data_IF_729745439838
#
_entry.id   IF_729745439838
#
_cell.length_a   1.000
_cell.length_b   1.000
_cell.length_c   1.000
_cell.angle_alpha   90.00
_cell.angle_beta   90.00
_cell.angle_gamma   90.00
#
_symmetry.space_group_name_H-M   'P 1'
#
loop_
_entity.id
_entity.type
_entity.pdbx_description
1 polymer ?
#
# COMPACT_ATOMS: atom_id res chain seq x y z
N UNK A 1 -20.05 9.28 23.25
CA UNK A 1 -20.28 8.73 21.89
C UNK A 1 -19.43 9.17 20.79
N UNK A 2 -18.48 8.35 20.28
CA UNK A 2 -17.58 9.12 19.33
C UNK A 2 -17.79 9.34 17.82
N UNK A 3 -18.96 8.94 17.81
CA UNK A 3 -19.48 8.96 16.38
C UNK A 3 -19.54 10.52 16.11
N UNK A 4 -18.96 10.72 14.58
CA UNK A 4 -18.31 12.45 13.86
C UNK A 4 -17.50 13.26 14.72
N UNK A 5 -16.65 12.39 15.83
CA UNK A 5 -16.05 13.53 16.62
C UNK A 5 -14.65 13.02 15.62
N UNK A 6 -13.71 13.42 15.47
CA UNK A 6 -11.99 13.47 14.93
C UNK A 6 -11.61 12.09 15.06
N UNK A 7 -11.75 11.47 16.62
CA UNK A 7 -11.10 10.31 16.72
C UNK A 7 -11.80 9.04 16.02
N UNK A 8 -13.34 9.61 16.15
CA UNK A 8 -14.41 8.50 15.55
C UNK A 8 -14.37 8.47 14.15
N UNK A 9 -14.33 9.29 13.47
CA UNK A 9 -13.62 9.29 11.70
C UNK A 9 -12.41 8.66 11.52
N UNK A 10 -11.55 8.76 12.48
CA UNK A 10 -10.21 7.95 12.14
C UNK A 10 -10.52 6.91 12.87
N UNK A 11 -11.01 5.75 13.81
CA UNK A 11 -11.69 4.88 14.00
C UNK A 11 -11.87 3.91 12.55
N UNK A 12 -13.25 4.43 12.40
CA UNK A 12 -13.89 4.22 11.30
C UNK A 12 -13.49 4.06 10.03
N UNK A 13 -12.45 5.13 9.88
CA UNK A 13 -11.45 4.65 8.15
C UNK A 13 -10.55 3.86 8.54
N UNK A 14 -9.88 3.53 10.19
CA UNK A 14 -9.41 2.25 10.23
C UNK A 14 -10.05 1.32 9.44
N UNK A 15 -10.99 1.12 10.57
CA UNK A 15 -11.60 -0.22 10.54
C UNK A 15 -12.54 -0.60 8.88
N UNK A 16 -13.13 0.50 8.24
CA UNK A 16 -12.87 0.06 6.99
C UNK A 16 -11.95 -0.15 6.19
N UNK A 17 -10.61 0.21 5.94
CA UNK A 17 -9.58 0.07 5.56
C UNK A 17 -9.40 -1.57 6.12
N UNK A 18 -9.44 -2.22 6.83
CA UNK A 18 -8.72 -3.51 7.11
C UNK A 18 -9.66 -4.20 7.09
N UNK A 19 -11.12 -3.89 7.21
CA UNK A 19 -12.20 -5.59 7.20
C UNK A 19 -13.05 -4.40 6.20
N UNK A 20 -13.18 -3.67 5.27
CA UNK A 20 -13.77 -3.50 4.43
C UNK A 20 -15.40 -2.90 4.43
N UNK A 21 -15.61 -2.78 5.19
CA UNK A 21 -16.78 -2.62 6.58
C UNK A 21 -17.31 -2.28 7.25
N UNK A 22 -17.36 -1.16 8.26
CA UNK A 22 -17.89 -1.07 9.78
C UNK A 22 -19.01 -1.21 10.16
N UNK A 23 -18.69 -3.11 10.68
CA UNK A 23 -19.97 -3.21 11.15
C UNK A 23 -19.76 -3.52 12.73
N UNK A 24 -18.82 -3.28 13.40
CA UNK A 24 -19.28 -3.30 15.38
C UNK A 24 -18.46 -1.76 15.57
N UNK A 25 -19.39 -0.87 15.43
CA UNK A 25 -19.04 0.77 16.24
C UNK A 25 -18.41 0.64 17.47
N UNK A 26 -19.55 -0.34 18.14
CA UNK A 26 -19.26 -0.46 19.43
C UNK A 26 -18.16 -0.77 20.70
N UNK A 27 -18.07 -2.14 19.80
CA UNK A 27 -16.34 -2.29 19.97
C UNK A 27 -15.52 -1.71 19.42
N UNK A 28 -15.22 -0.86 18.35
CA UNK A 28 -14.08 -0.19 17.78
C UNK A 28 -14.09 1.46 18.65
N UNK A 29 -15.22 1.50 18.91
CA UNK A 29 -15.15 3.29 19.33
C UNK A 29 -15.04 2.69 21.16
N UNK A 30 -15.65 1.66 21.78
CA UNK A 30 -14.71 1.53 23.04
C UNK A 30 -13.56 1.47 23.36
N UNK A 31 -12.18 1.06 22.46
CA UNK A 31 -11.40 1.38 22.54
C UNK A 31 -10.76 2.73 22.61
N UNK A 32 -11.99 3.61 21.70
CA UNK A 32 -11.23 4.86 22.06
C UNK A 32 -11.61 5.18 23.92
N UNK A 33 -12.85 4.52 24.24
CA UNK A 33 -12.87 5.11 25.50
C UNK A 33 -11.83 4.22 26.90
N UNK A 34 -11.26 3.19 26.15
CA UNK A 34 -10.33 2.92 26.75
C UNK A 34 -8.97 3.40 26.74
N UNK A 35 -8.47 3.82 25.87
CA UNK A 35 -7.23 4.64 25.18
C UNK A 35 -7.58 5.89 26.54
N UNK A 36 -8.51 6.63 26.33
CA UNK A 36 -9.08 8.01 26.69
C UNK A 36 -9.15 8.45 28.01
N UNK A 37 -8.90 6.77 28.94
CA UNK A 37 -9.32 6.59 30.33
C UNK A 37 -8.18 5.49 30.69
N UNK A 38 -6.63 5.33 30.40
CA UNK A 38 -5.99 4.49 30.71
C UNK A 38 -5.62 4.83 32.08
N UNK A 39 -5.28 6.18 32.40
CA UNK A 39 -4.76 6.57 33.53
C UNK A 39 -6.15 6.27 35.11
N UNK A 40 -6.84 6.66 34.49
CA UNK A 40 -8.48 6.56 35.53
C UNK A 40 -8.78 5.43 35.85
N UNK A 41 -8.21 4.20 35.11
CA UNK A 41 -8.89 2.92 35.51
C UNK A 41 -8.21 1.60 34.61
N UNK A 42 -7.74 1.15 35.94
CA UNK A 42 -7.00 -0.40 35.67
C UNK A 42 -7.59 -0.86 34.67
N UNK A 43 -8.78 -1.04 34.73
CA UNK A 43 -9.27 -2.45 33.69
C UNK A 43 -8.84 -1.99 32.06
N UNK A 44 -8.89 -0.57 31.75
CA UNK A 44 -8.83 -0.01 30.55
C UNK A 44 -6.94 -0.34 30.39
N UNK A 45 -6.11 -0.68 30.85
CA UNK A 45 -4.88 -0.96 31.07
C UNK A 45 -4.88 -2.59 30.54
N UNK A 46 -5.66 -3.28 31.38
CA UNK A 46 -5.76 -5.04 31.03
C UNK A 46 -6.31 -5.29 29.52
N UNK A 47 -7.73 -4.23 29.18
CA UNK A 47 -8.46 -4.40 27.92
C UNK A 47 -7.44 -4.20 26.73
N UNK A 48 -6.95 -3.17 27.15
CA UNK A 48 -5.55 -2.68 25.72
C UNK A 48 -4.62 -3.97 26.08
N UNK A 49 -4.18 -4.72 26.50
CA UNK A 49 -3.23 -6.04 26.39
C UNK A 49 -4.23 -7.15 25.87
N UNK A 50 -5.47 -7.28 26.15
CA UNK A 50 -6.38 -8.04 25.43
C UNK A 50 -6.18 -7.49 23.55
N UNK A 51 -6.63 -5.73 23.08
CA UNK A 51 -7.47 -5.87 22.54
C UNK A 51 -6.13 -5.80 21.22
N UNK A 52 -4.83 -5.41 21.80
CA UNK A 52 -3.42 -4.27 20.88
C UNK A 52 -2.59 -5.74 20.77
N UNK A 53 -3.51 -7.10 20.97
CA UNK A 53 -2.64 -8.39 20.59
C UNK A 53 -2.29 -7.79 19.10
N UNK A 54 -0.99 -9.02 18.53
CA UNK A 54 -0.82 -8.50 17.29
C UNK A 54 -1.43 -8.76 16.09
N UNK A 55 -2.04 -10.04 16.12
CA UNK A 55 -3.36 -10.39 14.43
C UNK A 55 -4.19 -9.24 14.97
N UNK A 56 -4.42 -8.37 15.72
CA UNK A 56 -5.65 -7.39 15.41
C UNK A 56 -5.14 -5.65 15.37
N UNK A 57 -5.46 -6.19 14.05
CA UNK A 57 -4.09 -5.02 13.01
C UNK A 57 -5.11 -3.94 13.14
N UNK A 58 -6.58 -3.95 13.43
CA UNK A 58 -7.69 -3.00 13.33
C UNK A 58 -7.05 -1.82 14.39
N UNK A 59 -7.44 -2.52 15.99
CA UNK A 59 -7.27 -1.97 16.87
C UNK A 59 -5.57 -1.43 17.36
N UNK A 60 -4.56 -2.16 16.64
CA UNK A 60 -3.08 -1.70 16.98
C UNK A 60 -3.07 -0.33 16.07
N UNK A 61 -3.31 -0.35 14.51
CA UNK A 61 -3.28 1.00 13.92
C UNK A 61 -4.48 1.88 14.91
N UNK A 62 -5.15 1.75 15.07
CA UNK A 62 -6.32 3.02 15.93
C UNK A 62 -5.70 3.31 17.25
N UNK A 63 -5.13 2.90 18.07
CA UNK A 63 -3.85 2.99 18.96
C UNK A 63 -2.92 3.84 18.59
N UNK A 64 -1.81 3.38 17.77
CA UNK A 64 -0.74 4.27 17.18
C UNK A 64 -1.04 5.32 16.48
N UNK A 65 -2.32 5.77 15.80
CA UNK A 65 -2.63 7.20 15.51
C UNK A 65 -3.76 7.73 15.86
N UNK A 66 -4.39 6.88 17.13
CA UNK A 66 -4.90 8.28 17.84
C UNK A 66 -4.10 8.20 18.99
N UNK A 67 -2.70 7.73 19.60
CA UNK A 67 -1.52 8.66 20.34
C UNK A 67 -0.38 8.68 19.90
N UNK A 68 -0.48 8.57 18.34
CA UNK A 68 1.17 8.93 17.89
C UNK A 68 2.51 7.68 18.37
N UNK A 69 2.29 7.03 19.36
CA UNK A 69 2.58 5.88 19.34
C UNK A 69 2.98 4.68 18.52
N UNK A 70 4.58 4.36 18.54
CA UNK A 70 4.48 2.88 17.74
C UNK A 70 4.31 1.44 18.58
N UNK A 71 3.44 0.76 18.35
CA UNK A 71 3.63 -0.42 18.96
C UNK A 71 4.19 -1.43 18.88
N UNK A 72 4.96 -2.46 20.04
CA UNK A 72 6.59 -3.27 19.73
C UNK A 72 5.79 -4.44 19.09
N UNK A 73 6.56 -5.23 17.70
CA UNK A 73 6.31 -6.06 17.23
C UNK A 73 5.82 -7.71 17.66
N UNK A 74 5.87 -7.43 18.93
CA UNK A 74 5.44 -8.86 19.38
C UNK A 74 4.65 -9.06 20.55
N UNK A 75 3.67 -9.44 20.80
CA UNK A 75 2.82 -9.76 22.26
C UNK A 75 3.34 -9.55 23.64
N UNK A 76 4.62 -10.04 24.13
CA UNK A 76 5.75 -9.89 24.90
C UNK A 76 5.86 -8.51 25.08
N UNK A 77 6.32 -8.04 24.20
CA UNK A 77 6.84 -6.35 24.37
C UNK A 77 5.33 -5.51 24.66
N UNK A 78 4.69 -6.11 23.70
CA UNK A 78 3.19 -4.90 23.53
C UNK A 78 2.74 -4.52 25.16
N UNK A 79 2.26 -6.22 25.56
CA UNK A 79 2.14 -5.97 27.27
C UNK A 79 2.81 -5.12 27.69
N UNK A 80 4.38 -5.47 27.87
CA UNK A 80 5.32 -4.90 28.67
C UNK A 80 5.09 -3.16 28.46
N UNK A 81 4.66 -3.37 27.14
CA UNK A 81 4.89 -1.17 26.93
C UNK A 81 3.38 -0.91 27.48
N UNK A 82 2.91 -1.43 27.11
CA UNK A 82 1.25 -1.14 27.71
C UNK A 82 1.37 -0.96 29.49
N UNK A 83 1.96 -1.88 30.09
CA UNK A 83 2.14 -1.86 31.39
C UNK A 83 3.18 -0.56 32.13
N UNK A 84 3.81 0.10 31.50
CA UNK A 84 4.76 1.05 31.65
C UNK A 84 4.12 2.80 30.81
N UNK A 85 2.89 2.78 30.23
CA UNK A 85 2.43 3.70 29.40
C UNK A 85 1.27 4.55 30.42
N UNK A 86 1.59 5.65 30.19
CA UNK A 86 0.91 6.46 30.91
C UNK A 86 -0.09 7.68 29.65
N UNK A 87 -0.97 8.13 29.73
CA UNK A 87 -1.66 9.38 29.12
C UNK A 87 -0.73 10.17 29.00
N UNK A 88 0.01 10.87 29.71
CA UNK A 88 0.92 11.98 29.22
C UNK A 88 1.70 11.35 28.31
N UNK A 89 2.20 10.55 28.10
CA UNK A 89 3.02 9.62 26.72
C UNK A 89 2.53 10.08 25.70
N UNK A 90 1.34 10.00 25.15
CA UNK A 90 0.42 10.24 23.91
C UNK A 90 1.13 11.46 23.09
N UNK A 91 1.80 11.62 22.15
CA UNK A 91 2.01 12.56 21.17
C UNK A 91 0.73 13.36 20.57
N UNK A 92 1.18 13.83 19.38
CA UNK A 92 0.08 14.65 18.40
C UNK A 92 -0.45 13.41 17.76
N UNK A 93 -1.98 13.22 17.48
CA UNK A 93 -2.41 12.38 16.57
C UNK A 93 -2.13 12.44 15.31
N UNK A 94 -2.06 11.23 14.92
CA UNK A 94 -1.34 11.09 13.42
C UNK A 94 -2.35 10.69 12.07
N UNK A 95 -2.63 11.79 11.49
CA UNK A 95 -3.13 11.38 10.22
C UNK A 95 -2.97 10.16 9.81
N UNK A 96 -4.11 9.40 9.20
CA UNK A 96 -4.61 8.22 8.58
C UNK A 96 -4.25 8.45 7.04
N UNK A 97 -3.31 8.01 6.29
CA UNK A 97 -3.71 8.08 5.03
C UNK A 97 -4.02 6.49 5.09
N UNK A 98 -5.26 6.23 4.13
CA UNK A 98 -5.40 4.98 3.38
C UNK A 98 -4.52 4.01 3.02
N UNK A 99 -3.92 2.93 3.54
CA UNK A 99 -2.79 2.21 2.64
C UNK A 99 -3.92 1.67 1.76
N UNK A 100 -3.43 2.26 0.61
CA UNK A 100 -3.51 1.58 -0.81
C UNK A 100 -4.13 0.15 -0.53
N UNK A 101 -5.46 -0.32 0.04
CA UNK A 101 -5.93 -1.56 0.18
C UNK A 101 -5.59 -2.42 -0.97
N UNK A 102 -4.75 -3.46 -0.63
CA UNK A 102 -4.01 -4.32 -1.91
C UNK A 102 -5.69 -5.47 -2.19
N UNK A 103 -6.44 -5.24 -1.93
CA UNK A 103 -7.28 -6.62 -1.87
C UNK A 103 -8.88 -5.45 -2.06
N UNK A 104 -9.10 -4.48 -1.91
CA UNK A 104 -9.91 -3.80 -2.45
C UNK A 104 -9.68 -3.73 -3.83
N UNK A 105 -10.81 -4.61 -4.69
CA UNK A 105 -11.00 -4.78 -6.10
C UNK A 105 -10.81 -3.40 -6.43
N UNK A 106 -9.87 -3.17 -7.13
CA UNK A 106 -9.82 -1.63 -7.94
C UNK A 106 -10.57 -1.87 -8.77
N UNK A 107 -12.20 -1.01 -9.30
CA UNK A 107 -12.67 -1.02 -9.86
C UNK A 107 -11.52 0.39 -10.90
N UNK A 108 -11.16 -0.47 -11.43
CA UNK A 108 -10.66 0.53 -12.97
C UNK A 108 -10.14 2.21 -12.46
N UNK A 109 -8.92 2.78 -12.11
CA UNK A 109 -8.09 3.18 -13.04
C UNK A 109 -7.15 2.39 -14.10
N UNK A 110 -8.13 1.62 -14.71
CA UNK A 110 -7.18 1.25 -15.75
C UNK A 110 -7.05 2.11 -16.84
N UNK A 111 -5.85 3.21 -16.67
CA UNK A 111 -5.40 4.35 -17.87
C UNK A 111 -4.68 3.41 -19.17
N UNK A 112 -5.18 3.84 -20.42
CA UNK A 112 -4.47 4.06 -21.62
C UNK A 112 -3.18 4.32 -21.57
N UNK A 113 -2.40 3.03 -21.74
CA UNK A 113 -1.06 3.28 -22.33
C UNK A 113 -0.67 2.51 -23.45
N UNK A 114 0.61 3.06 -23.60
CA UNK A 114 1.64 1.98 -24.77
C UNK A 114 2.80 1.14 -24.33
N UNK A 115 2.66 0.08 -25.25
CA UNK A 115 3.50 -0.78 -24.67
C UNK A 115 4.42 -1.03 -25.96
N UNK A 116 5.75 -1.40 -25.76
CA UNK A 116 6.85 -1.66 -26.86
C UNK A 116 6.62 -2.76 -27.17
N UNK A 117 5.95 -3.55 -28.42
CA UNK A 117 6.01 -5.11 -28.86
C UNK A 117 7.24 -4.94 -29.59
N UNK A 118 8.57 -5.52 -29.81
CA UNK A 118 9.37 -5.97 -30.59
C UNK A 118 8.97 -7.73 -30.89
N UNK A 119 8.57 -7.52 -32.02
CA UNK A 119 8.99 -8.55 -33.26
C UNK A 119 10.39 -8.52 -33.71
N UNK A 120 10.67 -9.87 -33.03
CA UNK A 120 12.10 -10.17 -33.33
C UNK A 120 12.27 -11.01 -34.73
N UNK A 121 11.52 -11.28 -35.29
CA UNK A 121 11.48 -11.91 -36.72
C UNK A 121 10.94 -11.45 -37.47
N UNK A 122 10.29 -10.24 -37.84
CA UNK A 122 9.92 -8.98 -38.55
C UNK A 122 10.65 -7.97 -38.05
N UNK A 123 11.44 -7.48 -37.02
CA UNK A 123 12.52 -6.55 -36.56
C UNK A 123 11.39 -5.40 -36.72
N UNK A 124 10.07 -5.57 -36.95
CA UNK A 124 9.30 -4.40 -36.76
C UNK A 124 8.71 -3.94 -35.35
N UNK A 125 8.43 -2.99 -34.54
CA UNK A 125 8.31 -2.31 -33.62
C UNK A 125 7.36 -1.34 -33.50
N UNK A 126 5.80 -1.78 -32.98
CA UNK A 126 4.98 -1.07 -32.94
C UNK A 126 4.71 -0.81 -31.06
N UNK A 127 4.42 0.75 -31.68
CA UNK A 127 3.78 0.76 -29.79
C UNK A 127 2.33 0.47 -29.37
N UNK A 128 1.95 -0.40 -29.04
CA UNK A 128 0.10 -1.02 -28.99
C UNK A 128 -0.26 -0.13 -27.27
N UNK A 129 -1.58 0.01 -27.81
CA UNK A 129 -2.47 1.04 -27.22
C UNK A 129 -2.88 -0.32 -26.25
N UNK A 130 -2.62 -0.09 -24.86
CA UNK A 130 -3.19 -1.62 -23.95
C UNK A 130 -3.95 -0.78 -22.39
N UNK A 131 -4.97 -1.12 -22.02
CA UNK A 131 -5.48 -0.66 -20.25
C UNK A 131 -4.21 -1.69 -19.53
N UNK A 132 -4.14 -0.73 -18.43
CA UNK A 132 -3.60 -0.98 -17.39
C UNK A 132 -3.23 -0.22 -15.74
N UNK A 133 -3.47 -0.69 -14.97
CA UNK A 133 -3.20 -0.12 -13.54
C UNK A 133 -1.66 0.91 -14.02
N UNK A 134 -1.76 1.55 -13.24
CA UNK A 134 -0.57 2.54 -12.48
C UNK A 134 0.12 2.34 -11.35
N UNK A 135 1.38 1.65 -11.21
CA UNK A 135 1.87 1.30 -10.33
C UNK A 135 3.20 2.20 -10.23
N UNK A 136 3.59 2.74 -8.85
CA UNK A 136 5.06 2.99 -8.57
C UNK A 136 5.85 1.59 -7.98
N UNK A 137 7.02 1.28 -8.38
CA UNK A 137 8.38 0.58 -7.18
C UNK A 137 9.29 1.12 -7.35
N UNK A 138 10.22 1.84 -6.22
CA UNK A 138 11.42 2.08 -5.98
C UNK A 138 11.58 3.39 -6.86
N UNK A 139 11.03 4.07 -6.97
CA UNK A 139 10.99 5.15 -8.33
C UNK A 139 11.31 5.06 -9.17
N UNK A 140 10.57 3.64 -9.97
CA UNK A 140 9.86 3.42 -11.08
C UNK A 140 8.40 3.67 -11.28
N UNK A 141 8.37 4.46 -12.30
CA UNK A 141 7.00 4.44 -12.97
C UNK A 141 6.67 3.53 -13.92
N UNK A 142 5.76 2.51 -13.49
CA UNK A 142 5.12 1.47 -14.25
C UNK A 142 3.74 0.95 -14.77
N UNK A 143 3.38 0.78 -15.79
CA UNK A 143 1.48 0.11 -15.69
C UNK A 143 1.89 -1.42 -15.24
N UNK A 144 1.22 -2.24 -14.85
CA UNK A 144 0.62 -3.47 -14.67
C UNK A 144 -0.40 -3.84 -16.00
N UNK A 145 -0.68 -4.78 -16.59
CA UNK A 145 -1.29 -4.72 -17.59
C UNK A 145 -1.71 -6.71 -17.89
N UNK A 146 -2.56 -7.00 -18.25
CA UNK A 146 -3.14 -8.45 -18.83
C UNK A 146 -2.35 -8.59 -20.27
N UNK A 147 -1.87 -10.14 -19.81
CA UNK A 147 -1.04 -10.22 -21.52
C UNK A 147 -2.40 -11.04 -21.80
N UNK A 148 -2.52 -11.57 -23.22
CA UNK A 148 -3.64 -12.77 -23.93
C UNK A 148 -3.39 -14.10 -23.35
N UNK A 149 -2.61 -14.56 -22.42
CA UNK A 149 -2.34 -15.96 -21.91
C UNK A 149 -2.62 -15.60 -20.89
N UNK A 150 -3.47 -14.83 -20.33
CA UNK A 150 -4.11 -14.51 -18.76
C UNK A 150 -2.81 -14.42 -17.77
N UNK A 151 -1.83 -14.53 -18.12
CA UNK A 151 -0.58 -13.61 -17.22
C UNK A 151 -0.53 -11.95 -17.01
N UNK A 152 -0.15 -11.58 -16.25
CA UNK A 152 0.22 -10.02 -16.19
C UNK A 152 1.57 -9.24 -16.41
N UNK A 153 2.02 -8.51 -16.91
CA UNK A 153 3.08 -7.78 -17.26
C UNK A 153 3.17 -6.12 -16.71
N UNK A 154 4.59 -6.25 -16.57
CA UNK A 154 4.92 -4.86 -16.05
C UNK A 154 5.74 -4.20 -17.34
N UNK A 155 4.61 -3.03 -17.11
CA UNK A 155 6.07 -2.21 -18.32
C UNK A 155 6.25 -0.61 -18.26
N UNK A 156 7.61 -0.27 -18.00
CA UNK A 156 8.12 1.26 -18.17
C UNK A 156 6.80 2.08 -18.54
N UNK A 157 6.69 2.98 -17.83
CA UNK A 157 5.77 4.28 -19.04
C UNK A 157 6.63 4.87 -19.48
N UNK A 158 7.73 5.24 -19.04
CA UNK A 158 8.74 6.09 -20.30
C UNK A 158 9.23 5.54 -21.73
N UNK A 159 9.08 4.04 -21.94
CA UNK A 159 9.59 3.83 -23.00
C UNK A 159 8.40 2.51 -23.58
N UNK A 160 7.27 1.92 -22.80
CA UNK A 160 6.79 0.81 -23.16
C UNK A 160 7.51 -0.36 -22.77
N UNK A 161 8.88 -0.50 -22.29
CA UNK A 161 9.53 -1.76 -22.01
C UNK A 161 9.27 -2.76 -21.34
N UNK A 162 8.95 -4.05 -21.04
CA UNK A 162 8.09 -5.00 -20.60
C UNK A 162 9.61 -5.34 -19.60
N UNK A 163 9.44 -4.99 -18.24
CA UNK A 163 10.11 -5.21 -17.45
C UNK A 163 10.23 -6.41 -16.21
N UNK A 164 9.05 -6.66 -16.27
CA UNK A 164 8.70 -8.35 -15.63
C UNK A 164 7.16 -9.02 -16.48
N UNK A 165 6.61 -10.11 -15.64
CA UNK A 165 5.88 -10.88 -15.52
C UNK A 165 5.79 -11.72 -14.75
N UNK A 166 4.15 -11.68 -14.73
CA UNK A 166 3.85 -13.74 -13.61
C UNK A 166 2.30 -13.78 -13.92
N UNK A 167 2.43 -14.75 -13.23
CA UNK A 167 0.89 -15.48 -13.75
C UNK A 167 -0.59 -14.49 -13.13
N UNK A 168 -0.17 -13.92 -12.01
CA UNK A 168 -0.82 -12.99 -11.19
C UNK A 168 -0.19 -11.75 -11.11
N UNK A 169 -0.82 -11.11 -10.74
CA UNK A 169 -0.41 -9.50 -10.42
C UNK A 169 0.34 -9.24 -9.51
N UNK A 170 0.37 -9.74 -8.50
CA UNK A 170 0.84 -9.93 -7.04
C UNK A 170 2.68 -10.59 -7.84
N UNK A 171 2.79 -11.77 -8.14
CA UNK A 171 3.90 -12.09 -9.07
C UNK A 171 4.50 -11.29 -9.80
N UNK A 172 3.82 -10.54 -10.56
CA UNK A 172 4.41 -9.66 -11.27
C UNK A 172 4.96 -8.23 -11.03
N UNK A 173 4.62 -7.92 -9.88
CA UNK A 173 5.01 -6.82 -9.16
C UNK A 173 6.17 -7.46 -7.87
N UNK A 174 6.21 -8.92 -7.84
CA UNK A 174 7.54 -9.45 -6.84
C UNK A 174 8.20 -9.71 -7.66
N UNK A 175 8.41 -9.78 -9.35
CA UNK A 175 9.52 -10.06 -10.12
C UNK A 175 9.97 -8.57 -10.73
N UNK A 176 9.18 -7.95 -10.64
CA UNK A 176 9.56 -6.38 -10.89
C UNK A 176 10.39 -6.00 -9.53
N UNK A 177 10.19 -6.28 -8.27
CA UNK A 177 11.25 -5.83 -6.90
C UNK A 177 12.51 -6.76 -7.42
N UNK A 178 12.63 -8.12 -7.85
CA UNK A 178 13.65 -8.71 -8.34
C UNK A 178 14.25 -8.03 -9.13
N UNK A 179 13.87 -7.77 -10.31
CA UNK A 179 14.10 -7.48 -11.94
C UNK A 179 15.06 -6.13 -11.26
N UNK A 180 14.09 -5.03 -10.47
CA UNK A 180 15.09 -3.96 -9.95
C UNK A 180 16.46 -4.20 -9.09
N UNK A 181 16.46 -4.76 -7.93
CA UNK A 181 17.20 -5.59 -7.07
C UNK A 181 18.59 -6.16 -7.89
N UNK A 182 18.29 -6.75 -8.60
CA UNK A 182 19.48 -7.45 -9.65
C UNK A 182 20.09 -6.59 -10.68
N UNK A 183 19.63 -5.52 -11.05
CA UNK A 183 20.53 -4.84 -11.83
C UNK A 183 20.89 -3.45 -11.39
N UNK A 184 19.87 -3.06 -10.30
CA UNK A 184 19.95 -1.59 -9.42
C UNK A 184 19.82 -0.80 -10.27
N UNK A 185 19.32 0.25 -9.58
CA UNK A 185 18.26 1.52 -9.97
C UNK A 185 19.26 2.19 -10.98
N UNK A 186 20.11 2.26 -10.96
CA UNK A 186 21.17 2.72 -11.73
C UNK A 186 21.35 2.45 -13.58
N UNK A 187 21.81 1.10 -13.36
CA UNK A 187 21.76 0.39 -14.51
C UNK A 187 20.18 -0.18 -15.37
N UNK A 188 19.49 -0.50 -14.80
CA UNK A 188 18.06 -0.35 -15.24
C UNK A 188 17.43 1.36 -15.70
N UNK A 189 17.29 2.38 -15.19
CA UNK A 189 17.52 3.51 -15.59
C UNK A 189 18.50 3.70 -16.81
N UNK A 190 19.25 3.54 -17.15
CA UNK A 190 20.28 3.73 -18.27
C UNK A 190 19.68 2.68 -19.37
N UNK A 191 19.10 1.60 -19.01
CA UNK A 191 18.48 0.60 -20.18
C UNK A 191 17.39 1.76 -20.33
N UNK A 192 16.49 1.94 -19.86
CA UNK A 192 15.58 2.50 -20.21
C UNK A 192 15.08 3.45 -21.14
N UNK A 193 17.04 4.63 -20.64
CA UNK A 193 17.27 5.64 -21.71
C UNK A 193 17.54 5.14 -22.97
N UNK A 194 18.76 4.08 -23.05
CA UNK A 194 18.71 3.58 -24.46
C UNK A 194 17.73 3.08 -25.39
N UNK A 195 16.45 2.98 -24.89
CA UNK A 195 15.57 2.28 -25.19
C UNK A 195 14.75 3.57 -25.68
N UNK A 196 14.96 4.65 -24.77
CA UNK A 196 14.17 5.96 -25.34
C UNK A 196 14.89 6.54 -26.51
N UNK A 197 16.02 6.43 -26.42
CA UNK A 197 17.00 6.89 -27.82
C UNK A 197 17.30 6.18 -28.89
N UNK A 198 16.80 4.81 -28.85
CA UNK A 198 16.91 3.82 -30.15
C UNK A 198 15.21 3.80 -30.72
N UNK A 199 14.43 4.03 -29.79
CA UNK A 199 12.66 3.64 -30.35
C UNK A 199 11.83 4.95 -29.96
N UNK A 200 12.66 6.03 -29.44
CA UNK A 200 11.47 6.63 -28.82
C UNK A 200 10.93 6.91 -27.14
N UNK A 201 9.95 8.07 -26.86
CA UNK A 201 9.53 7.99 -25.47
C UNK A 201 8.42 7.20 -25.77
N UNK A 202 7.49 6.60 -24.78
CA UNK A 202 6.31 6.03 -24.85
C UNK A 202 5.25 7.54 -25.31
N UNK A 203 4.50 7.13 -26.36
CA UNK A 203 3.70 8.39 -26.75
C UNK A 203 2.83 8.97 -25.84
N UNK A 204 2.57 8.89 -24.98
CA UNK A 204 1.95 9.54 -23.70
C UNK A 204 2.56 10.14 -22.58
N UNK A 205 4.67 9.92 -22.62
CA UNK A 205 5.29 9.83 -21.78
C UNK A 205 5.53 11.80 -21.45
N UNK A 206 4.99 12.59 -22.62
CA UNK A 206 5.56 14.02 -22.85
C UNK A 206 4.16 14.74 -22.21
N UNK A 207 2.73 14.00 -22.33
CA UNK A 207 1.72 14.42 -21.98
C UNK A 207 1.49 15.63 -20.24
N UNK A 208 2.24 16.13 -20.03
CA UNK A 208 2.36 17.28 -19.26
C UNK A 208 2.73 18.85 -19.53
#
# INVERSE_FOLDING_TARGET
>A
MYVGTTKGNLVEKIFVDKFGQFVNPIGAFSLLAVIDNLDDNPMCREELKERLHIENKASRKTFEYVTGLRLPKTNKETKEFIDNLHESDYCEMLDYQVGVDKNKVLEDKTEEFYILEVDQENKTREYKKVLGERIIKKGFSCFIHKLPDGGYAVSSIECGMKLASGRTKAEAVKNLKRTINNFGDVELRKKIQEVIELYGASPLYNVA
#
